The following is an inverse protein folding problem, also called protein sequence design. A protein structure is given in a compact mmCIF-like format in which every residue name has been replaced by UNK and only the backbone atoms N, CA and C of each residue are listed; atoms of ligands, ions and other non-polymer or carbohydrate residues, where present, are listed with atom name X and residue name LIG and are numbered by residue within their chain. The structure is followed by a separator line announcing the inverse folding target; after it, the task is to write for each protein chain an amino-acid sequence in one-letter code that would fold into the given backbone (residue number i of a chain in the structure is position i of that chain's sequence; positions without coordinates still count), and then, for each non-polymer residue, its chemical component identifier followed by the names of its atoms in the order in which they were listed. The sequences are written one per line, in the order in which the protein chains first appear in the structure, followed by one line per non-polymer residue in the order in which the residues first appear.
data_IF_807080340033
#
_entry.id   IF_807080340033
#
_cell.length_a   1.000
_cell.length_b   1.000
_cell.length_c   1.000
_cell.angle_alpha   90.00
_cell.angle_beta   90.00
_cell.angle_gamma   90.00
#
_symmetry.space_group_name_H-M   'P 1'
#
loop_
_entity.id
_entity.type
_entity.pdbx_description
1 polymer ?
#
# COMPACT_ATOMS: atom_id res chain seq x y z
N UNK A 1 31.33 -3.68 -3.75
CA UNK A 1 32.66 -4.50 -4.42
C UNK A 1 32.00 -5.10 -5.61
N UNK A 2 30.81 -4.53 -6.45
CA UNK A 2 30.63 -5.32 -7.32
C UNK A 2 30.24 -4.15 -8.92
N UNK A 3 30.73 -3.57 -8.98
CA UNK A 3 30.96 -2.30 -10.01
C UNK A 3 31.38 -2.53 -10.93
N UNK A 4 32.60 -3.26 -10.87
CA UNK A 4 33.77 -3.98 -11.51
C UNK A 4 34.20 -5.04 -12.41
N UNK A 5 32.81 -5.87 -12.48
CA UNK A 5 33.13 -7.19 -13.42
C UNK A 5 33.35 -6.52 -15.33
N UNK A 6 34.25 -6.74 -15.66
CA UNK A 6 34.08 -6.42 -17.33
C UNK A 6 33.36 -6.85 -18.39
N UNK A 7 32.67 -6.25 -18.82
CA UNK A 7 31.66 -6.56 -19.48
C UNK A 7 32.42 -6.22 -20.84
N UNK A 8 32.51 -7.73 -21.38
CA UNK A 8 33.34 -7.86 -22.79
C UNK A 8 32.31 -6.85 -24.02
N UNK A 9 31.68 -5.84 -23.66
CA UNK A 9 31.19 -4.89 -24.56
C UNK A 9 32.46 -3.68 -24.36
N UNK A 10 33.48 -3.63 -26.12
CA UNK A 10 34.28 -2.08 -26.11
C UNK A 10 33.78 -1.10 -26.07
N UNK A 11 33.14 -0.72 -24.83
CA UNK A 11 33.45 1.00 -24.35
C UNK A 11 33.40 0.46 -22.57
N UNK A 12 35.23 0.80 -22.15
CA UNK A 12 35.53 0.54 -20.64
C UNK A 12 34.05 2.01 -19.97
N UNK A 13 33.28 2.08 -20.12
CA UNK A 13 32.10 2.91 -19.70
C UNK A 13 31.37 1.90 -18.19
N UNK A 14 31.38 2.14 -17.47
CA UNK A 14 29.90 1.82 -15.97
C UNK A 14 28.89 2.49 -16.48
N UNK A 15 27.60 1.30 -17.37
CA UNK A 15 26.35 1.33 -17.37
C UNK A 15 25.91 0.98 -16.19
N UNK A 16 25.14 2.39 -15.40
CA UNK A 16 24.49 2.21 -14.21
C UNK A 16 22.80 1.62 -15.12
N UNK A 17 22.28 0.40 -14.00
CA UNK A 17 21.44 -0.46 -14.74
C UNK A 17 19.98 1.01 -14.62
N UNK A 18 20.13 1.81 -13.55
CA UNK A 18 19.27 2.66 -13.66
C UNK A 18 19.37 4.24 -14.53
N UNK A 19 20.37 4.51 -14.72
CA UNK A 19 20.96 5.12 -16.04
C UNK A 19 20.20 4.78 -17.32
N UNK A 20 20.19 3.55 -17.67
CA UNK A 20 19.80 2.94 -18.69
C UNK A 20 18.30 2.87 -19.10
N UNK A 21 17.61 2.46 -17.85
CA UNK A 21 15.75 2.29 -17.35
C UNK A 21 15.56 4.03 -17.65
N UNK A 22 15.90 5.02 -17.15
CA UNK A 22 15.66 6.18 -17.18
C UNK A 22 15.85 6.89 -18.78
N UNK A 23 16.97 6.68 -19.36
CA UNK A 23 17.48 6.99 -20.52
C UNK A 23 16.28 6.30 -21.74
N UNK A 24 16.03 4.72 -21.69
CA UNK A 24 14.71 3.68 -22.24
C UNK A 24 13.39 4.33 -21.94
N UNK A 25 13.12 4.34 -21.03
CA UNK A 25 11.56 4.18 -20.40
C UNK A 25 11.12 5.77 -19.86
N UNK A 26 12.34 6.58 -19.47
CA UNK A 26 12.31 8.09 -18.99
C UNK A 26 10.50 8.80 -19.54
N UNK A 27 11.03 9.12 -20.56
CA UNK A 27 10.05 9.92 -20.94
C UNK A 27 8.57 9.48 -21.05
N UNK A 28 8.44 8.20 -21.27
CA UNK A 28 7.01 7.27 -21.42
C UNK A 28 6.51 7.47 -19.91
N UNK A 29 7.59 7.25 -19.07
CA UNK A 29 7.37 7.10 -17.72
C UNK A 29 6.74 8.44 -16.65
N UNK A 30 7.79 9.77 -17.05
CA UNK A 30 7.55 10.71 -16.28
C UNK A 30 6.62 11.55 -16.58
N UNK A 31 5.99 11.70 -18.21
CA UNK A 31 4.52 11.84 -18.64
C UNK A 31 3.24 11.07 -18.21
N UNK A 32 3.37 10.20 -17.54
CA UNK A 32 2.69 9.64 -16.66
C UNK A 32 2.20 10.26 -15.57
N UNK A 33 3.02 11.32 -15.13
CA UNK A 33 2.77 12.30 -14.01
C UNK A 33 1.90 12.88 -14.35
N UNK A 34 1.08 13.74 -15.83
CA UNK A 34 0.18 14.78 -15.96
C UNK A 34 -0.95 13.81 -15.80
N UNK A 35 -1.27 12.22 -16.13
CA UNK A 35 -2.68 11.73 -16.26
C UNK A 35 -2.68 11.85 -14.38
N UNK A 36 -1.72 11.53 -13.86
CA UNK A 36 -1.69 11.22 -12.72
C UNK A 36 -2.52 12.43 -11.85
N UNK A 37 -1.86 13.73 -12.07
CA UNK A 37 -2.32 15.05 -11.48
C UNK A 37 -3.59 15.12 -12.13
N UNK A 38 -3.98 15.28 -13.24
CA UNK A 38 -5.16 15.44 -13.97
C UNK A 38 -6.22 14.43 -12.91
N UNK A 39 -6.23 13.03 -13.17
CA UNK A 39 -7.09 12.26 -11.72
C UNK A 39 -6.91 12.32 -10.74
N UNK A 40 -6.23 13.02 -9.76
CA UNK A 40 -5.88 13.59 -8.68
C UNK A 40 -7.24 14.58 -8.54
N UNK A 41 -6.89 15.85 -9.36
CA UNK A 41 -7.64 17.28 -9.47
C UNK A 41 -9.10 16.88 -10.07
N UNK A 42 -9.45 15.79 -10.57
CA UNK A 42 -10.78 15.72 -11.03
C UNK A 42 -11.46 15.12 -9.43
N UNK A 43 -10.43 14.03 -8.86
CA UNK A 43 -11.33 13.40 -7.63
C UNK A 43 -11.44 14.23 -6.83
N UNK A 44 -10.98 15.44 -6.71
CA UNK A 44 -10.38 16.81 -5.68
C UNK A 44 -12.01 17.51 -5.97
N UNK A 45 -12.39 17.64 -6.99
CA UNK A 45 -12.88 18.75 -7.80
C UNK A 45 -14.70 17.81 -7.27
N UNK A 46 -14.59 16.83 -6.95
CA UNK A 46 -16.15 16.34 -6.43
C UNK A 46 -16.76 17.07 -4.70
N UNK A 47 -15.50 17.15 -4.22
CA UNK A 47 -16.03 17.36 -2.88
C UNK A 47 -16.34 19.30 -3.36
N UNK A 48 -15.34 19.72 -3.47
CA UNK A 48 -16.17 21.32 -4.39
C UNK A 48 -17.15 21.49 -4.60
N UNK A 49 -17.81 20.62 -5.68
CA UNK A 49 -19.10 20.79 -6.25
C UNK A 49 -19.79 20.05 -5.38
N UNK A 50 -19.87 19.06 -4.44
CA UNK A 50 -21.03 18.72 -3.46
C UNK A 50 -20.82 19.74 -2.93
N UNK A 51 -20.04 20.57 -2.17
CA UNK A 51 -20.32 21.93 -1.65
C UNK A 51 -20.98 23.14 -2.17
N UNK A 52 -20.48 23.25 -3.47
CA UNK A 52 -21.68 24.30 -4.56
C UNK A 52 -22.72 23.82 -4.48
N UNK A 53 -23.15 22.76 -4.27
CA UNK A 53 -24.83 21.69 -4.73
C UNK A 53 -25.52 21.87 -3.46
N UNK A 54 -24.92 21.43 -2.34
CA UNK A 54 -25.34 21.72 -1.16
C UNK A 54 -26.24 23.27 -1.09
N UNK A 55 -25.02 23.96 -1.12
CA UNK A 55 -25.17 25.73 -0.88
C UNK A 55 -26.31 25.82 -1.56
N UNK A 56 -26.54 25.57 -2.74
CA UNK A 56 -28.01 25.98 -4.00
C UNK A 56 -29.16 24.95 -3.09
N UNK A 57 -28.99 23.93 -2.58
CA UNK A 57 -30.08 23.00 -2.08
C UNK A 57 -30.55 23.80 -0.64
N UNK A 58 -29.52 24.22 0.10
CA UNK A 58 -30.08 25.07 0.96
C UNK A 58 -30.38 26.34 1.27
N UNK A 59 -30.83 27.02 -0.15
CA UNK A 59 -30.95 28.44 -0.54
C UNK A 59 -32.49 27.73 -0.90
N UNK A 60 -33.82 28.91 -0.52
CA UNK A 60 -35.37 28.67 -0.74
C UNK A 60 -35.81 29.00 -1.82
N UNK A 61 -33.99 30.15 -2.48
CA UNK A 61 -34.74 30.26 -3.91
C UNK A 61 -34.21 29.04 -5.00
N UNK A 62 -35.80 28.71 -5.93
CA UNK A 62 -35.18 27.28 -6.96
C UNK A 62 -33.96 27.58 -7.73
N UNK A 63 -32.72 27.55 -7.60
CA UNK A 63 -31.67 27.82 -8.27
C UNK A 63 -31.19 26.63 -9.75
N UNK A 64 -31.24 26.80 -11.18
CA UNK A 64 -31.34 25.79 -11.57
C UNK A 64 -30.11 25.20 -12.13
N UNK A 65 -28.74 25.84 -11.22
CA UNK A 65 -27.54 25.58 -11.61
C UNK A 65 -27.37 24.35 -10.81
N UNK A 66 -28.09 24.41 -9.66
CA UNK A 66 -28.41 22.59 -8.84
C UNK A 66 -27.71 21.52 -9.91
N UNK A 67 -29.00 21.68 -10.99
CA UNK A 67 -28.48 20.65 -11.84
C UNK A 67 -27.10 20.43 -12.68
N UNK A 68 -26.66 21.61 -12.73
CA UNK A 68 -25.52 21.64 -13.88
C UNK A 68 -24.38 21.12 -12.57
N UNK A 69 -24.12 21.67 -11.70
CA UNK A 69 -23.24 21.17 -10.14
C UNK A 69 -23.76 19.51 -9.91
N UNK A 70 -24.70 19.02 -10.16
CA UNK A 70 -24.69 17.36 -10.05
C UNK A 70 -24.65 16.52 -11.66
N UNK A 71 -24.43 17.99 -12.54
CA UNK A 71 -24.12 16.68 -13.81
C UNK A 71 -22.90 16.72 -13.79
N UNK A 72 -22.28 18.14 -13.62
CA UNK A 72 -20.48 18.18 -13.57
C UNK A 72 -19.87 17.34 -12.52
N UNK A 73 -20.83 17.00 -11.45
CA UNK A 73 -20.10 16.21 -10.39
C UNK A 73 -19.79 14.55 -10.89
N UNK A 74 -21.28 14.35 -11.84
CA UNK A 74 -21.11 13.13 -12.58
C UNK A 74 -19.39 12.98 -13.24
N UNK A 75 -19.44 13.81 -14.84
CA UNK A 75 -18.83 14.04 -15.23
C UNK A 75 -17.23 14.19 -14.86
N UNK A 76 -17.01 14.98 -13.52
CA UNK A 76 -15.61 14.69 -13.16
C UNK A 76 -15.78 13.60 -12.59
N UNK A 77 -16.52 13.25 -11.63
CA UNK A 77 -16.32 11.17 -11.49
C UNK A 77 -15.78 10.20 -12.43
N UNK A 78 -16.57 10.55 -13.72
CA UNK A 78 -16.22 9.73 -14.95
C UNK A 78 -14.76 9.79 -15.39
N UNK A 79 -14.42 11.55 -15.54
CA UNK A 79 -12.52 11.95 -16.11
C UNK A 79 -11.92 11.39 -15.26
N UNK A 80 -12.24 11.28 -13.59
CA UNK A 80 -11.07 11.07 -12.79
C UNK A 80 -10.89 9.27 -13.10
N UNK A 81 -12.11 9.09 -12.88
CA UNK A 81 -12.04 7.16 -13.21
C UNK A 81 -11.12 7.04 -14.45
N UNK A 82 -11.85 7.67 -15.23
CA UNK A 82 -10.85 7.63 -16.61
C UNK A 82 -9.56 7.87 -17.00
N UNK A 83 -9.05 9.04 -16.25
CA UNK A 83 -7.47 9.14 -16.05
C UNK A 83 -6.79 8.17 -15.06
N UNK A 84 -7.41 7.61 -13.72
CA UNK A 84 -6.91 6.77 -12.84
C UNK A 84 -6.72 5.45 -13.75
N UNK A 85 -7.92 4.91 -13.84
CA UNK A 85 -7.88 3.85 -14.54
C UNK A 85 -6.92 3.63 -16.12
N UNK A 86 -6.52 4.99 -17.22
CA UNK A 86 -5.26 4.95 -18.31
C UNK A 86 -4.31 5.17 -17.40
N UNK A 87 -3.95 5.78 -16.19
CA UNK A 87 -2.62 5.83 -15.47
C UNK A 87 -1.62 4.49 -14.89
N UNK A 88 -2.82 3.64 -14.49
CA UNK A 88 -2.98 2.06 -13.91
C UNK A 88 -2.66 1.73 -15.23
N UNK A 89 -3.62 1.45 -16.34
CA UNK A 89 -2.68 0.49 -17.26
C UNK A 89 -1.60 0.95 -17.66
N UNK A 90 -1.10 2.32 -17.86
CA UNK A 90 0.24 3.04 -18.59
C UNK A 90 1.37 2.34 -17.86
N UNK A 91 1.16 2.64 -16.41
CA UNK A 91 2.62 2.16 -15.44
C UNK A 91 2.80 0.78 -15.18
N UNK A 92 2.04 0.08 -15.28
CA UNK A 92 1.76 -1.55 -15.50
C UNK A 92 1.90 -1.98 -17.15
N UNK A 93 2.06 -1.39 -17.87
CA UNK A 93 2.57 -1.57 -19.05
C UNK A 93 3.95 -1.36 -19.27
N UNK A 94 4.79 -0.13 -18.48
CA UNK A 94 6.25 0.42 -18.35
C UNK A 94 6.77 -0.67 -17.69
N UNK A 95 6.10 -1.03 -16.27
CA UNK A 95 6.49 -1.80 -15.22
C UNK A 95 6.65 -3.12 -16.00
N UNK A 96 5.76 -3.91 -16.73
CA UNK A 96 6.15 -4.93 -17.40
C UNK A 96 7.01 -5.04 -18.62
N UNK A 97 7.64 -3.63 -19.05
CA UNK A 97 8.91 -3.62 -20.43
C UNK A 97 9.94 -3.57 -19.52
N UNK A 98 9.91 -3.16 -18.18
CA UNK A 98 10.94 -2.53 -17.56
C UNK A 98 11.37 -4.16 -16.87
N UNK A 99 10.58 -5.22 -16.42
CA UNK A 99 10.37 -6.56 -16.25
C UNK A 99 11.80 -7.40 -17.39
N UNK A 100 10.83 -7.16 -18.33
CA UNK A 100 10.89 -8.04 -19.62
C UNK A 100 12.77 -7.52 -20.57
N UNK A 101 12.45 -6.11 -19.92
CA UNK A 101 14.68 -5.83 -20.10
C UNK A 101 15.17 -6.02 -19.23
N UNK A 102 14.83 -6.05 -18.03
CA UNK A 102 15.58 -6.45 -16.77
C UNK A 102 16.10 -8.05 -16.84
N UNK A 103 15.03 -8.63 -17.22
CA UNK A 103 14.67 -10.76 -17.00
C UNK A 103 16.04 -11.26 -18.45
N UNK A 104 15.46 -10.29 -20.13
CA UNK A 104 16.61 -10.62 -20.90
C UNK A 104 17.91 -10.06 -20.55
N UNK A 105 18.27 -8.54 -19.99
CA UNK A 105 19.79 -8.52 -20.13
C UNK A 105 20.43 -9.39 -19.24
N UNK A 106 20.02 -9.91 -18.21
CA UNK A 106 20.57 -10.45 -16.94
C UNK A 106 20.43 -11.83 -17.32
N UNK A 107 19.62 -12.55 -18.68
CA UNK A 107 19.72 -13.19 -19.02
C UNK A 107 20.88 -13.74 -20.05
N UNK A 108 21.09 -12.66 -20.99
CA UNK A 108 21.62 -12.54 -21.75
C UNK A 108 23.51 -12.17 -20.64
N UNK A 109 23.34 -11.73 -19.71
CA UNK A 109 24.75 -11.85 -19.28
C UNK A 109 24.96 -13.11 -18.32
N UNK A 110 23.96 -13.84 -18.33
CA UNK A 110 24.19 -15.56 -17.57
C UNK A 110 24.83 -15.97 -18.53
N UNK A 111 24.65 -16.08 -19.90
CA UNK A 111 25.00 -16.38 -20.89
C UNK A 111 26.70 -16.40 -21.62
N UNK A 112 26.81 -15.06 -21.23
CA UNK A 112 28.00 -14.46 -21.57
C UNK A 112 29.57 -15.03 -20.68
N UNK A 113 28.69 -14.99 -18.96
CA UNK A 113 29.62 -14.81 -17.88
C UNK A 113 30.62 -16.03 -17.86
N UNK A 114 32.04 -16.02 -18.14
CA UNK A 114 32.60 -17.01 -17.36
C UNK A 114 32.15 -18.35 -16.53
N UNK A 115 32.57 -19.29 -16.37
CA UNK A 115 32.17 -20.46 -15.25
C UNK A 115 32.47 -20.07 -14.06
N UNK A 116 34.11 -19.69 -14.14
CA UNK A 116 34.64 -19.39 -12.93
C UNK A 116 34.12 -18.01 -12.33
N UNK A 117 33.72 -16.81 -12.69
CA UNK A 117 32.45 -15.90 -11.99
C UNK A 117 31.26 -16.31 -12.05
N UNK A 118 30.54 -17.06 -12.83
CA UNK A 118 29.43 -17.42 -12.24
C UNK A 118 29.35 -18.57 -10.97
N UNK A 119 30.43 -19.15 -10.83
CA UNK A 119 30.93 -19.88 -9.39
C UNK A 119 30.94 -19.22 -8.26
N UNK A 120 31.10 -17.97 -8.01
CA UNK A 120 30.69 -17.06 -7.15
C UNK A 120 29.31 -16.53 -6.71
N UNK A 121 28.62 -17.05 -7.28
CA UNK A 121 27.11 -16.97 -7.08
C UNK A 121 26.36 -18.41 -6.94
N UNK A 122 25.63 -18.27 -5.85
CA UNK A 122 24.77 -19.65 -6.10
C UNK A 122 23.82 -19.81 -6.77
N UNK A 123 23.06 -20.59 -7.64
CA UNK A 123 22.08 -20.45 -8.05
C UNK A 123 20.56 -20.17 -7.76
N UNK A 124 20.76 -19.86 -6.06
CA UNK A 124 19.61 -19.40 -5.50
C UNK A 124 19.57 -18.01 -5.60
N UNK A 125 21.12 -17.78 -5.18
CA UNK A 125 21.12 -15.68 -5.73
C UNK A 125 20.70 -15.17 -6.83
N UNK A 126 20.87 -16.27 -8.11
CA UNK A 126 20.96 -15.80 -9.24
C UNK A 126 19.10 -15.79 -9.61
N UNK A 127 18.18 -16.72 -8.55
CA UNK A 127 16.73 -16.82 -9.31
C UNK A 127 16.39 -15.80 -8.44
N UNK A 128 17.03 -14.93 -7.19
CA UNK A 128 17.09 -13.97 -6.45
C UNK A 128 16.66 -12.63 -7.62
N UNK A 129 17.70 -12.57 -7.96
CA UNK A 129 17.91 -11.21 -9.05
C UNK A 129 16.67 -11.26 -9.76
N UNK A 130 16.14 -12.89 -10.78
CA UNK A 130 15.10 -12.40 -11.36
C UNK A 130 13.81 -12.56 -10.55
N UNK A 131 13.58 -12.81 -9.61
CA UNK A 131 12.61 -13.23 -9.35
C UNK A 131 12.36 -11.97 -8.21
N UNK A 132 13.26 -11.70 -7.27
CA UNK A 132 12.94 -10.90 -6.19
C UNK A 132 13.35 -9.34 -6.33
N UNK A 133 14.56 -9.49 -7.04
CA UNK A 133 15.07 -7.55 -6.94
C UNK A 133 14.56 -6.93 -8.27
N UNK A 134 13.96 -7.93 -9.72
CA UNK A 134 13.55 -7.66 -10.35
C UNK A 134 12.53 -6.95 -9.90
N UNK A 135 11.26 -7.39 -9.06
CA UNK A 135 9.96 -7.24 -8.64
C UNK A 135 10.09 -5.68 -7.86
N UNK A 136 11.51 -5.71 -7.55
CA UNK A 136 11.36 -4.45 -6.65
C UNK A 136 11.47 -3.24 -7.25
N UNK A 137 11.82 -3.58 -8.37
CA UNK A 137 12.59 -2.69 -9.46
C UNK A 137 11.19 -2.02 -10.42
N UNK A 138 10.50 -3.15 -10.45
CA UNK A 138 9.14 -2.66 -11.55
C UNK A 138 8.24 -2.17 -10.11
N UNK A 139 7.97 -2.94 -9.13
CA UNK A 139 7.29 -2.09 -8.05
C UNK A 139 7.45 -0.90 -7.97
N UNK A 140 8.90 -0.07 -7.93
CA UNK A 140 9.23 1.35 -7.58
C UNK A 140 8.46 2.39 -8.60
N UNK A 141 8.20 1.78 -9.80
CA UNK A 141 7.26 2.83 -10.79
C UNK A 141 6.63 3.19 -10.21
N UNK A 142 5.32 2.41 -9.52
CA UNK A 142 3.92 2.59 -9.34
C UNK A 142 4.38 3.31 -7.75
N UNK A 143 5.39 3.23 -6.91
CA UNK A 143 5.81 3.36 -6.18
C UNK A 143 5.99 5.25 -6.16
N UNK A 144 7.07 5.63 -7.11
CA UNK A 144 7.39 6.46 -6.94
C UNK A 144 6.61 7.82 -7.57
N UNK A 145 5.40 7.29 -8.46
CA UNK A 145 4.24 8.25 -8.55
C UNK A 145 3.55 8.06 -7.37
N UNK A 146 3.59 7.44 -6.60
CA UNK A 146 2.68 7.47 -4.78
C UNK A 146 3.46 8.34 -4.24
N UNK A 147 4.60 8.61 -4.19
CA UNK A 147 5.64 9.17 -3.82
C UNK A 147 5.14 10.56 -3.56
N UNK A 148 5.26 11.19 -4.74
CA UNK A 148 4.74 12.65 -4.78
C UNK A 148 3.83 13.18 -5.18
N UNK A 149 2.80 12.35 -5.22
CA UNK A 149 1.05 12.76 -5.70
C UNK A 149 0.37 12.27 -3.63
N UNK A 150 1.26 11.39 -3.18
CA UNK A 150 0.84 12.03 -1.81
C UNK A 150 0.91 13.06 -0.76
N UNK A 151 1.61 13.41 -0.65
CA UNK A 151 2.03 14.87 -0.49
C UNK A 151 0.85 15.92 -1.07
N UNK A 152 1.02 15.65 -2.57
CA UNK A 152 -0.25 16.91 -3.10
C UNK A 152 -1.35 16.50 -2.72
N UNK A 153 -1.82 15.44 -2.94
CA UNK A 153 -3.32 15.22 -1.84
C UNK A 153 -3.60 15.67 -0.78
N UNK A 154 -2.95 15.20 -0.29
CA UNK A 154 -2.71 15.84 1.35
C UNK A 154 -2.83 17.15 1.56
N UNK A 155 -2.03 17.57 0.69
CA UNK A 155 -2.00 18.89 1.04
C UNK A 155 -3.42 20.02 1.04
N UNK A 156 -3.82 19.00 -0.80
CA UNK A 156 -5.33 19.58 -1.03
C UNK A 156 -6.28 19.06 -0.05
N UNK A 157 -6.37 18.18 0.53
CA UNK A 157 -7.41 17.80 1.52
C UNK A 157 -7.11 18.37 1.99
N UNK A 158 -6.53 18.99 3.38
CA UNK A 158 -6.22 19.22 4.35
C UNK A 158 -6.66 20.97 4.21
N UNK A 159 -6.02 21.24 3.21
CA UNK A 159 -6.84 23.14 2.39
C UNK A 159 -8.19 23.08 2.76
N UNK A 160 -8.69 21.95 2.00
CA UNK A 160 -10.61 21.92 1.56
C UNK A 160 -10.87 21.71 3.02
N UNK A 161 -10.13 20.78 3.82
CA UNK A 161 -10.89 20.64 5.09
C UNK A 161 -10.58 21.63 6.23
N UNK A 162 -9.99 22.61 5.99
CA UNK A 162 -9.59 23.90 6.81
C UNK A 162 -10.62 24.90 6.21
N UNK A 163 -10.99 24.69 4.94
CA UNK A 163 -11.87 25.66 4.33
C UNK A 163 -13.01 25.68 4.57
N UNK A 164 -13.55 24.24 5.01
CA UNK A 164 -14.80 23.78 5.47
C UNK A 164 -15.32 23.96 6.95
N UNK A 165 -14.48 23.56 8.03
CA UNK A 165 -14.01 23.51 9.19
C UNK A 165 -13.77 24.46 10.00
N UNK A 166 -12.77 25.42 9.79
CA UNK A 166 -12.19 26.22 9.83
C UNK A 166 -11.45 25.66 10.61
N UNK A 167 -10.29 26.27 11.61
CA UNK A 167 -9.50 25.90 12.58
C UNK A 167 -9.62 24.50 13.51
N UNK A 168 -10.76 23.87 13.35
CA UNK A 168 -11.38 22.64 13.99
C UNK A 168 -10.59 21.58 13.49
N UNK A 169 -10.18 21.70 12.35
CA UNK A 169 -9.73 21.14 11.66
C UNK A 169 -8.26 20.00 11.99
N UNK A 170 -7.85 21.09 12.83
CA UNK A 170 -6.22 20.80 13.56
C UNK A 170 -6.56 19.70 14.33
N UNK A 171 -7.80 19.82 15.00
CA UNK A 171 -8.35 18.41 16.34
C UNK A 171 -8.24 17.36 15.31
N UNK A 172 -8.92 16.99 13.91
CA UNK A 172 -8.65 15.88 13.38
C UNK A 172 -7.39 15.66 12.81
N UNK A 173 -6.29 16.80 12.20
CA UNK A 173 -4.99 16.38 12.40
C UNK A 173 -4.48 15.45 13.60
N UNK A 174 -4.61 16.26 14.91
CA UNK A 174 -4.33 15.73 16.00
C UNK A 174 -4.68 14.60 16.22
N UNK A 175 -5.77 13.48 16.37
CA UNK A 175 -6.27 12.76 16.37
C UNK A 175 -5.71 11.91 15.13
N UNK A 176 -5.71 12.02 13.82
CA UNK A 176 -4.79 10.98 13.54
C UNK A 176 -3.46 11.32 13.57
N UNK A 177 -2.65 11.99 14.43
CA UNK A 177 -0.97 12.14 14.60
C UNK A 177 -1.18 10.92 15.89
N UNK A 178 -2.60 10.89 16.53
CA UNK A 178 -2.33 10.34 17.46
C UNK A 178 -2.74 8.81 17.49
N UNK A 179 -3.35 8.45 16.57
CA UNK A 179 -3.36 7.18 15.53
C UNK A 179 -2.18 6.20 15.43
N UNK A 180 -1.25 7.27 14.76
CA UNK A 180 0.02 6.40 14.09
C UNK A 180 1.03 5.84 15.18
N UNK A 181 1.23 6.55 16.08
CA UNK A 181 1.69 5.74 17.65
C UNK A 181 1.40 3.95 17.53
N UNK A 182 -0.11 4.58 17.94
CA UNK A 182 -1.42 3.37 18.44
C UNK A 182 -1.01 1.99 17.33
N UNK A 183 -1.17 2.66 15.80
CA UNK A 183 -1.02 1.66 15.10
C UNK A 183 0.03 0.72 15.51
N UNK A 184 1.35 2.07 15.28
CA UNK A 184 3.03 1.26 15.27
C UNK A 184 2.85 0.23 16.34
N UNK A 185 2.55 0.51 17.72
CA UNK A 185 2.25 -0.13 18.58
C UNK A 185 1.71 -1.58 18.08
N UNK A 186 0.57 -1.71 17.84
CA UNK A 186 -0.55 -2.87 17.32
C UNK A 186 0.58 -3.63 16.36
N UNK A 187 0.88 -3.23 14.89
CA UNK A 187 1.37 -3.87 14.11
C UNK A 187 2.70 -4.48 14.75
N UNK A 188 3.79 -3.52 15.89
CA UNK A 188 4.94 -4.05 16.39
C UNK A 188 4.91 -5.71 17.16
N UNK A 189 3.61 -5.42 18.13
CA UNK A 189 3.15 -6.16 18.57
C UNK A 189 2.40 -7.55 17.40
N UNK A 190 1.80 -7.36 16.42
CA UNK A 190 1.59 -8.58 15.03
C UNK A 190 3.11 -9.11 15.41
N UNK A 191 3.99 -8.02 14.67
CA UNK A 191 5.30 -8.91 13.90
C UNK A 191 6.24 -9.78 15.23
N UNK A 192 5.66 -8.99 16.48
CA UNK A 192 6.65 -9.97 17.65
C UNK A 192 5.68 -11.67 17.73
N UNK A 193 4.52 -11.32 17.65
CA UNK A 193 3.29 -12.44 17.70
C UNK A 193 3.88 -13.60 16.48
N UNK A 194 3.84 -13.15 15.48
CA UNK A 194 4.23 -13.49 13.96
C UNK A 194 5.82 -14.48 14.11
N UNK A 195 7.12 -13.46 14.93
CA UNK A 195 7.90 -14.95 15.09
C UNK A 195 7.97 -15.71 15.86
N UNK A 196 7.29 -15.36 16.89
CA UNK A 196 6.85 -16.47 17.85
C UNK A 196 6.29 -17.42 17.61
N UNK A 197 5.15 -17.39 16.61
CA UNK A 197 4.36 -18.41 16.04
C UNK A 197 5.14 -19.32 14.67
N UNK A 198 5.79 -18.39 13.66
CA UNK A 198 6.87 -18.95 12.79
C UNK A 198 7.94 -19.81 13.41
N UNK A 199 8.30 -19.65 14.87
CA UNK A 199 9.34 -20.43 15.61
C UNK A 199 8.49 -21.84 16.13
N UNK A 200 7.15 -21.33 16.66
CA UNK A 200 6.67 -22.58 16.50
C UNK A 200 5.97 -23.46 15.56
N UNK A 201 5.78 -23.14 14.60
CA UNK A 201 5.42 -23.67 13.45
C UNK A 201 6.44 -24.56 13.38
N UNK A 202 7.63 -23.62 12.95
CA UNK A 202 9.11 -24.69 12.38
C UNK A 202 9.32 -25.55 12.82
N UNK A 203 9.33 -25.73 14.60
CA UNK A 203 9.44 -26.90 15.21
C UNK A 203 8.52 -27.95 15.01
N UNK A 204 6.88 -27.58 15.06
CA UNK A 204 5.94 -28.64 14.92
C UNK A 204 6.36 -29.30 13.23
N UNK A 205 7.07 -28.72 12.11
CA UNK A 205 7.11 -28.71 10.58
C UNK A 205 8.38 -30.19 10.88
N UNK A 206 9.38 -29.58 11.58
CA UNK A 206 10.44 -30.47 12.07
C UNK A 206 9.85 -32.05 12.03
N UNK A 207 8.91 -31.89 13.14
CA UNK A 207 9.09 -33.18 13.90
C UNK A 207 7.80 -33.92 12.99
N UNK A 208 7.53 -33.33 12.33
CA UNK A 208 6.21 -33.87 11.73
C UNK A 208 6.87 -34.42 10.54
N UNK A 209 8.04 -34.07 10.27
CA UNK A 209 8.79 -34.35 9.11
C UNK A 209 9.80 -35.53 9.00
N UNK A 210 10.32 -35.34 10.52
CA UNK A 210 10.97 -36.74 11.05
C UNK A 210 10.00 -37.49 11.46
N UNK A 211 8.80 -37.50 11.73
CA UNK A 211 7.97 -38.84 11.99
C UNK A 211 7.30 -39.52 11.04
N UNK A 212 7.74 -38.98 9.81
CA UNK A 212 7.20 -38.75 8.31
C UNK A 212 7.98 -39.60 7.71
N UNK A 213 9.59 -39.54 8.38
CA UNK A 213 10.51 -40.16 7.38
C UNK A 213 10.87 -41.35 7.78
N UNK A 214 10.23 -41.60 9.24
CA UNK A 214 10.59 -42.38 10.36
C UNK A 214 9.35 -43.44 10.86
N UNK A 215 8.49 -43.70 9.37
CA UNK A 215 6.94 -43.98 9.96
C UNK A 215 7.00 -45.49 10.12
N UNK A 216 7.84 -46.23 8.95
CA UNK A 216 7.65 -47.68 9.56
C UNK A 216 8.56 -48.51 11.02
N UNK A 217 9.47 -47.21 11.31
CA UNK A 217 10.10 -47.82 13.06
C UNK A 217 8.96 -47.46 13.44
N UNK A 218 8.50 -46.53 13.52
CA UNK A 218 6.51 -46.43 14.37
C UNK A 218 6.12 -46.70 14.45
N UNK A 219 5.53 -47.54 13.73
CA UNK A 219 4.37 -48.46 13.17
C UNK A 219 4.84 -49.54 13.94
N UNK A 220 6.25 -50.25 14.01
CA UNK A 220 6.48 -51.69 14.16
C UNK A 220 6.56 -51.00 15.47
N UNK A 221 6.78 -50.65 16.69
CA UNK A 221 6.70 -50.05 17.68
C UNK A 221 5.64 -49.70 18.18
N UNK A 222 4.76 -49.42 17.47
CA UNK A 222 3.63 -48.94 17.94
C UNK A 222 3.28 -47.68 18.99
N UNK A 223 3.98 -46.75 18.67
CA UNK A 223 4.50 -45.57 18.94
C UNK A 223 3.63 -44.58 18.20
N UNK A 224 2.91 -44.40 17.87
CA UNK A 224 1.93 -43.76 16.82
C UNK A 224 1.28 -42.53 17.70
N UNK A 225 0.79 -43.60 19.36
CA UNK A 225 -0.11 -42.03 19.57
C UNK A 225 0.83 -41.42 20.60
N UNK A 226 2.08 -41.69 20.56
CA UNK A 226 3.10 -40.95 21.52
C UNK A 226 3.57 -39.70 20.56
N UNK A 227 3.59 -40.16 19.02
CA UNK A 227 4.51 -38.85 18.10
C UNK A 227 2.77 -37.80 17.90
N UNK A 228 1.76 -38.58 18.10
CA UNK A 228 0.61 -38.04 17.79
C UNK A 228 0.56 -36.76 19.15
N UNK A 229 0.70 -37.51 20.22
CA UNK A 229 0.10 -36.21 21.40
C UNK A 229 1.57 -35.03 21.56
N UNK A 230 2.94 -35.88 20.76
CA UNK A 230 3.96 -34.55 20.85
C UNK A 230 3.71 -33.39 19.78
N UNK A 231 2.96 -34.06 18.65
CA UNK A 231 3.01 -33.03 17.89
C UNK A 231 1.40 -31.95 18.01
N UNK A 232 -0.07 -32.64 18.96
CA UNK A 232 -0.39 -32.10 19.37
C UNK A 232 -0.46 -31.20 20.39
N UNK A 233 0.56 -31.29 21.28
CA UNK A 233 1.51 -30.16 22.46
C UNK A 233 1.88 -28.95 21.66
N UNK A 234 3.00 -29.56 20.37
CA UNK A 234 3.47 -28.54 19.64
C UNK A 234 2.55 -27.33 19.04
N UNK A 235 1.50 -27.87 18.78
CA UNK A 235 0.09 -27.29 17.87
C UNK A 235 -0.15 -26.84 18.75
N UNK A 236 -0.48 -27.01 20.21
CA UNK A 236 -1.33 -25.89 21.61
C UNK A 236 -0.60 -24.52 21.31
N UNK A 237 0.65 -24.79 21.29
CA UNK A 237 1.49 -23.55 21.56
C UNK A 237 1.93 -22.57 20.16
N UNK A 238 1.58 -23.25 19.25
CA UNK A 238 1.28 -22.75 17.99
C UNK A 238 -0.23 -21.89 17.95
N UNK A 239 -1.31 -22.73 18.25
CA UNK A 239 -2.66 -21.96 18.16
C UNK A 239 -2.75 -20.84 19.35
N UNK A 240 -1.81 -20.81 20.25
CA UNK A 240 -2.02 -19.71 21.39
C UNK A 240 -1.46 -18.97 21.04
N UNK A 241 -0.33 -18.62 19.88
CA UNK A 241 0.56 -17.56 19.37
C UNK A 241 -0.26 -17.33 18.36
N UNK A 242 -1.16 -17.86 17.38
CA UNK A 242 -1.92 -17.57 16.35
C UNK A 242 -3.19 -16.90 17.07
N UNK A 243 -3.86 -17.30 17.87
CA UNK A 243 -5.00 -16.32 18.62
C UNK A 243 -4.69 -15.29 19.16
N UNK A 244 -3.56 -15.05 19.54
CA UNK A 244 -3.01 -13.95 20.20
C UNK A 244 -2.82 -12.73 18.89
N UNK A 245 -1.94 -13.27 17.75
CA UNK A 245 -2.20 -12.57 16.32
C UNK A 245 -3.03 -12.80 15.79
N UNK A 246 -4.38 -13.25 15.72
CA UNK A 246 -5.65 -13.35 15.18
C UNK A 246 -6.49 -12.34 15.97
N UNK A 247 -6.29 -11.65 16.88
CA UNK A 247 -6.76 -10.77 17.85
C UNK A 247 -6.20 -8.96 17.53
N UNK A 248 -4.64 -9.61 17.72
CA UNK A 248 -4.12 -7.97 17.38
C UNK A 248 -4.53 -7.95 15.82
N UNK A 249 -4.16 -8.80 15.16
CA UNK A 249 -5.18 -8.32 13.73
C UNK A 249 -6.38 -8.07 13.41
N UNK A 250 -7.35 -8.30 14.43
CA UNK A 250 -9.07 -7.86 14.32
C UNK A 250 -8.87 -6.45 14.94
N UNK A 251 -8.13 -6.39 16.25
CA UNK A 251 -8.14 -5.08 16.54
C UNK A 251 -7.41 -3.66 15.55
N UNK A 252 -6.57 -4.42 14.82
CA UNK A 252 -5.84 -3.43 13.90
C UNK A 252 -6.68 -3.16 12.83
N UNK A 253 -7.67 -3.94 11.97
CA UNK A 253 -8.87 -3.39 11.44
C UNK A 253 -9.80 -3.00 11.70
N UNK A 254 -10.30 -3.12 13.06
CA UNK A 254 -11.31 -2.56 13.83
C UNK A 254 -10.65 -0.68 14.00
N UNK A 255 -9.70 -0.80 13.93
CA UNK A 255 -8.68 0.76 14.34
C UNK A 255 -8.76 1.25 12.77
N UNK A 256 -8.82 1.33 12.11
CA UNK A 256 -8.79 1.27 10.38
C UNK A 256 -9.59 1.54 10.07
N UNK A 257 -10.93 0.64 10.56
CA UNK A 257 -12.27 1.10 10.16
C UNK A 257 -13.06 2.31 11.09
N UNK A 258 -12.20 2.59 12.13
CA UNK A 258 -13.07 3.41 13.14
C UNK A 258 -12.10 4.92 13.01
N UNK A 259 -11.13 4.90 12.49
CA UNK A 259 -10.14 6.36 12.62
C UNK A 259 -10.98 7.56 11.76
N UNK A 260 -11.96 7.37 10.51
CA UNK A 260 -12.82 8.46 9.98
C UNK A 260 -13.56 8.87 10.76
N UNK A 261 -14.03 7.83 11.68
CA UNK A 261 -15.42 8.15 12.58
C UNK A 261 -14.74 8.93 13.83
N UNK A 262 -13.19 8.79 14.15
CA UNK A 262 -12.84 9.18 15.32
C UNK A 262 -12.37 10.42 15.03
N UNK A 263 -11.88 10.53 13.42
CA UNK A 263 -11.44 12.06 13.65
C UNK A 263 -12.70 12.92 13.32
N UNK A 264 -13.62 12.34 12.27
CA UNK A 264 -15.04 13.03 12.21
C UNK A 264 -15.52 13.64 13.60
N UNK A 265 -15.86 12.63 14.82
CA UNK A 265 -16.29 13.19 16.03
C UNK A 265 -15.36 14.16 16.49
N UNK A 266 -13.75 14.36 16.86
CA UNK A 266 -13.01 14.94 17.35
C UNK A 266 -13.03 16.32 16.27
N UNK A 267 -13.33 16.29 15.06
CA UNK A 267 -13.53 17.42 14.52
C UNK A 267 -14.70 18.48 15.23
N UNK A 268 -15.87 17.50 14.87
CA UNK A 268 -17.56 18.29 14.87
C UNK A 268 -17.03 18.56 16.67
N UNK A 269 -16.82 18.09 17.60
CA UNK A 269 -17.03 18.11 18.63
C UNK A 269 -16.03 19.65 19.13
N UNK A 270 -14.95 19.73 18.46
CA UNK A 270 -14.23 21.14 18.76
C UNK A 270 -14.55 22.10 17.90
N UNK A 271 -15.37 21.72 16.68
CA UNK A 271 -16.31 23.02 15.99
C UNK A 271 -17.43 23.26 16.85
N UNK A 272 -18.72 22.47 16.96
CA UNK A 272 -19.36 23.06 18.11
C UNK A 272 -19.27 23.62 19.45
N UNK A 273 -17.97 22.61 20.45
CA UNK A 273 -18.20 22.88 22.05
C UNK A 273 -16.83 23.86 22.00
N UNK A 274 -15.77 23.87 21.09
CA UNK A 274 -14.80 24.97 21.35
C UNK A 274 -15.45 26.34 20.45
N UNK A 275 -15.56 26.70 19.39
CA UNK A 275 -16.65 27.30 18.32
C UNK A 275 -17.21 27.66 18.18
N UNK A 276 -18.31 26.84 19.05
CA UNK A 276 -19.88 27.25 19.55
C UNK A 276 -20.46 27.59 18.21
N UNK A 277 -20.30 27.43 16.84
CA UNK A 277 -20.86 27.13 16.02
C UNK A 277 -21.88 26.56 15.48
N UNK A 278 -22.43 26.59 15.14
CA UNK A 278 -24.55 25.51 14.52
C UNK A 278 -23.66 25.26 13.62
N UNK A 279 -24.30 23.40 13.59
CA UNK A 279 -23.74 22.51 12.94
C UNK A 279 -24.97 22.06 11.96
N UNK A 280 -24.48 22.36 10.58
CA UNK A 280 -25.96 21.94 9.34
C UNK A 280 -25.54 20.65 8.78
N UNK A 281 -26.43 20.30 8.77
CA UNK A 281 -26.44 18.78 7.89
C UNK A 281 -26.21 18.82 6.83
N UNK A 282 -25.94 19.57 6.23
CA UNK A 282 -25.09 20.38 4.89
C UNK A 282 -23.31 19.73 5.04
N UNK A 283 -23.19 20.39 6.32
CA UNK A 283 -21.53 20.53 7.12
C UNK A 283 -21.17 19.29 7.26
N UNK A 284 -22.32 18.25 7.54
CA UNK A 284 -21.91 17.03 8.36
C UNK A 284 -21.51 16.01 6.91
N UNK A 285 -22.92 15.86 6.40
CA UNK A 285 -22.63 15.63 4.85
C UNK A 285 -20.93 15.63 3.89
N UNK A 286 -20.88 17.07 3.73
CA UNK A 286 -19.48 17.74 3.16
C UNK A 286 -18.31 16.91 3.94
N UNK A 287 -18.11 17.06 5.16
CA UNK A 287 -16.93 16.45 5.72
C UNK A 287 -16.36 14.91 5.46
N UNK A 288 -17.98 14.34 5.93
CA UNK A 288 -17.48 13.07 5.70
C UNK A 288 -17.15 12.60 4.39
N UNK A 289 -17.34 13.25 3.34
CA UNK A 289 -17.18 13.52 1.69
C UNK A 289 -15.71 13.31 1.42
N UNK A 290 -15.00 14.26 2.23
CA UNK A 290 -14.04 14.41 1.85
C UNK A 290 -12.98 13.66 3.01
N UNK A 291 -13.08 13.05 3.61
CA UNK A 291 -12.66 12.07 4.71
C UNK A 291 -12.57 10.78 4.13
N UNK A 292 -13.61 10.39 3.42
CA UNK A 292 -13.61 9.06 2.25
C UNK A 292 -12.60 9.26 1.36
N UNK A 293 -12.53 10.34 0.66
CA UNK A 293 -11.83 10.37 -0.57
C UNK A 293 -10.05 10.58 -0.13
N UNK A 294 -10.10 10.88 1.17
CA UNK A 294 -9.03 10.36 1.82
C UNK A 294 -8.39 9.44 2.40
N UNK A 295 -8.93 8.58 2.22
CA UNK A 295 -8.99 7.29 3.02
C UNK A 295 -8.70 6.09 1.64
N UNK A 296 -8.43 7.01 0.90
CA UNK A 296 -8.33 6.03 -0.60
C UNK A 296 -6.91 6.30 -1.01
#
# INVERSE_FOLDING_TARGET
MIENSPTFYSDGQQYSLSSSLISTFGWSFFSLAILRLASDAFTFAGPILLHLLVDVLEDPVPNPMGFLYAGLMVLFSLLAAFFSTNFNFYVNKIGLKVRAACITTLYDKLLMVPATEMNAFSSGAILNFVSTDVDRVVNFCNSFHAFWSLPVQLTIALYLLYREVGMAFLAGVLAALILIPINKWVTNSIGRMSVKLMHCKDQRIKVVRETIEGIRAIKSSAWESFFEMKINEMREKELYYLKIRKYLDAVCVYMWASAPLLITISILTTYTMVFHLKLTAAKFFRHNNIETLSSF
#
